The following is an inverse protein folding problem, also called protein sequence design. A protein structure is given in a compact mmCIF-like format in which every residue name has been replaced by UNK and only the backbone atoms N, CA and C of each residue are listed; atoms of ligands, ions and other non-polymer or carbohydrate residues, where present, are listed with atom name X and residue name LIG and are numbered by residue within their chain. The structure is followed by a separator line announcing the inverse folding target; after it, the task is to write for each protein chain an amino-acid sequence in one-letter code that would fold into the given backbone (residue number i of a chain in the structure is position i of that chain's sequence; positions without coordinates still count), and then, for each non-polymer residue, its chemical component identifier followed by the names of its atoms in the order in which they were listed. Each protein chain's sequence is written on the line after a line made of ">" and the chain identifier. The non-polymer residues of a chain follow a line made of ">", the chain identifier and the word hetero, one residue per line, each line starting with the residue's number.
data_IF_427611777804
#
_entry.id   IF_427611777804
#
_cell.length_a   1.000
_cell.length_b   1.000
_cell.length_c   1.000
_cell.angle_alpha   90.00
_cell.angle_beta   90.00
_cell.angle_gamma   90.00
#
_symmetry.space_group_name_H-M   'P 1'
#
loop_
_entity.id
_entity.type
_entity.pdbx_description
1 polymer ?
#
# COMPACT_ATOMS: atom_id res chain seq x y z
N UNK A 1 4.70 39.73 -15.01
CA UNK A 1 4.97 39.24 -13.19
C UNK A 1 4.24 37.51 -13.23
N UNK A 2 5.26 36.80 -13.32
CA UNK A 2 4.39 35.11 -13.57
C UNK A 2 4.20 34.74 -12.26
N UNK A 3 3.17 34.41 -11.56
CA UNK A 3 2.34 34.20 -10.20
C UNK A 3 2.56 32.65 -10.48
N UNK A 4 3.90 31.95 -9.79
CA UNK A 4 4.18 30.45 -9.92
C UNK A 4 3.25 29.68 -8.30
N UNK A 5 2.47 29.33 -8.69
CA UNK A 5 1.45 28.41 -7.95
C UNK A 5 2.13 27.80 -7.18
N UNK A 6 2.25 27.87 -5.99
CA UNK A 6 2.80 26.73 -5.37
C UNK A 6 2.24 25.98 -4.89
N UNK A 7 2.76 24.56 -5.87
CA UNK A 7 2.13 23.27 -5.99
C UNK A 7 2.65 22.94 -4.45
N UNK A 8 1.23 22.25 -3.61
CA UNK A 8 1.76 21.50 -2.25
C UNK A 8 1.18 19.68 -2.62
N UNK A 9 2.33 19.21 -3.13
CA UNK A 9 2.55 17.60 -3.34
C UNK A 9 1.72 17.00 -2.35
N UNK A 10 0.96 16.08 -3.26
CA UNK A 10 0.11 14.46 -2.01
C UNK A 10 1.00 13.49 -1.75
N UNK A 11 2.01 14.41 -0.86
CA UNK A 11 3.23 13.11 -0.61
C UNK A 11 2.68 11.82 -0.33
N UNK A 12 1.83 12.11 1.36
CA UNK A 12 1.11 11.54 1.97
C UNK A 12 0.52 9.93 1.01
N UNK A 13 -0.57 10.54 0.06
CA UNK A 13 -1.36 9.74 -0.74
C UNK A 13 -0.25 9.05 -2.39
N UNK A 14 0.95 9.84 -2.25
CA UNK A 14 1.98 8.81 -2.85
C UNK A 14 2.47 7.69 -2.34
N UNK A 15 3.27 8.12 -1.06
CA UNK A 15 3.50 7.11 -0.40
C UNK A 15 2.95 5.78 -0.06
N UNK A 16 1.29 5.98 0.33
CA UNK A 16 0.63 5.15 0.17
C UNK A 16 0.38 4.10 -1.34
N UNK A 17 0.73 5.10 -2.22
CA UNK A 17 0.04 4.26 -3.13
C UNK A 17 1.59 3.16 -3.61
N UNK A 18 2.44 3.90 -3.34
CA UNK A 18 3.85 2.93 -3.46
C UNK A 18 4.00 1.34 -2.22
N UNK A 19 3.42 1.67 -1.27
CA UNK A 19 2.84 0.75 -0.04
C UNK A 19 1.99 -0.31 -0.81
N UNK A 20 1.23 0.56 -1.40
CA UNK A 20 -0.03 -0.57 -1.80
C UNK A 20 0.76 -1.23 -2.92
N UNK A 21 1.43 -0.68 -4.02
CA UNK A 21 2.49 -1.89 -5.05
C UNK A 21 3.08 -1.92 -4.52
N UNK A 22 3.90 -2.36 -3.80
CA UNK A 22 4.97 -3.05 -2.57
C UNK A 22 4.04 -4.12 -2.47
N UNK A 23 2.95 -4.00 -1.73
CA UNK A 23 2.43 -5.40 -0.69
C UNK A 23 1.71 -6.31 -1.96
N UNK A 24 1.31 -5.81 -3.00
CA UNK A 24 0.96 -6.54 -4.18
C UNK A 24 2.02 -7.78 -4.98
N UNK A 25 2.85 -7.04 -4.96
CA UNK A 25 4.12 -7.74 -5.50
C UNK A 25 4.24 -9.68 -4.86
N UNK A 26 3.84 -9.43 -3.61
CA UNK A 26 4.32 -10.55 -2.54
C UNK A 26 3.08 -11.73 -3.23
N UNK A 27 1.62 -11.39 -2.85
CA UNK A 27 0.77 -12.49 -3.34
C UNK A 27 1.20 -12.82 -4.86
N UNK A 28 1.61 -11.84 -5.67
CA UNK A 28 1.47 -12.33 -7.21
C UNK A 28 2.47 -13.07 -7.26
N UNK A 29 4.19 -12.58 -6.70
CA UNK A 29 5.19 -13.64 -6.92
C UNK A 29 4.57 -14.87 -6.89
N UNK A 30 4.32 -14.75 -5.26
CA UNK A 30 3.83 -16.41 -4.44
C UNK A 30 3.01 -17.22 -5.21
N UNK A 31 1.99 -16.66 -6.16
CA UNK A 31 0.86 -17.25 -7.35
C UNK A 31 1.21 -17.82 -7.97
N UNK A 32 2.48 -16.88 -8.33
CA UNK A 32 3.52 -17.31 -9.81
C UNK A 32 4.18 -18.57 -9.52
N UNK A 33 4.71 -18.70 -8.57
CA UNK A 33 5.56 -20.05 -8.21
C UNK A 33 5.49 -20.89 -7.72
N UNK A 34 4.33 -20.66 -6.72
CA UNK A 34 3.58 -21.97 -5.82
C UNK A 34 2.28 -22.20 -6.48
N UNK A 35 1.65 -21.44 -7.13
CA UNK A 35 -0.14 -21.29 -7.78
C UNK A 35 -0.88 -21.20 -6.63
N UNK A 36 -2.29 -21.35 -6.17
CA UNK A 36 -3.39 -21.17 -5.46
C UNK A 36 -3.24 -21.53 -4.15
N UNK A 37 -2.81 -23.02 -4.18
CA UNK A 37 -1.88 -23.28 -2.57
C UNK A 37 -1.44 -22.67 -1.42
N UNK A 38 -0.69 -21.63 -2.33
CA UNK A 38 -0.23 -20.53 -0.93
C UNK A 38 -0.94 -20.00 -0.45
N UNK A 39 -2.08 -19.81 -0.95
CA UNK A 39 -2.97 -19.08 0.20
C UNK A 39 -3.35 -19.94 1.29
N UNK A 40 -3.36 -20.99 0.87
CA UNK A 40 -4.06 -21.88 2.11
C UNK A 40 -2.36 -21.79 2.97
N UNK A 41 -1.49 -22.71 2.20
CA UNK A 41 0.19 -22.46 2.83
C UNK A 41 0.32 -21.40 3.86
N UNK A 42 0.34 -20.33 3.17
CA UNK A 42 0.87 -19.20 4.32
C UNK A 42 -0.04 -18.09 5.23
N UNK A 43 -1.23 -18.07 4.38
CA UNK A 43 -1.94 -17.30 5.27
C UNK A 43 -2.72 -18.24 6.67
N UNK A 44 -2.67 -19.05 6.44
CA UNK A 44 -3.35 -20.17 7.72
C UNK A 44 -1.90 -20.85 8.45
N UNK A 45 -1.11 -20.63 7.82
CA UNK A 45 0.38 -21.12 8.95
C UNK A 45 0.57 -20.84 10.16
N UNK A 46 0.75 -20.80 11.40
CA UNK A 46 0.97 -19.86 12.65
C UNK A 46 2.59 -18.70 12.76
N UNK A 47 2.66 -19.11 11.54
CA UNK A 47 4.15 -18.30 11.26
C UNK A 47 4.13 -17.08 10.77
N UNK A 48 5.19 -16.13 10.93
CA UNK A 48 4.66 -14.61 10.49
C UNK A 48 5.39 -14.78 9.18
N UNK A 49 4.76 -14.90 8.41
CA UNK A 49 5.24 -15.03 6.87
C UNK A 49 4.73 -14.03 6.19
N UNK A 50 5.27 -14.17 4.69
CA UNK A 50 5.76 -12.49 4.22
C UNK A 50 4.07 -12.24 3.85
N UNK A 51 3.57 -13.10 3.73
CA UNK A 51 1.92 -12.95 3.42
C UNK A 51 1.19 -11.67 4.11
N UNK A 52 1.60 -12.26 5.55
CA UNK A 52 1.17 -11.42 6.52
C UNK A 52 1.50 -10.30 6.68
N UNK A 53 2.89 -10.21 6.28
CA UNK A 53 3.53 -8.49 6.44
C UNK A 53 2.84 -7.57 5.28
N UNK A 54 2.65 -8.74 3.98
CA UNK A 54 2.46 -7.82 3.26
C UNK A 54 0.65 -7.55 3.56
N UNK A 55 -0.14 -8.02 3.98
CA UNK A 55 -1.33 -7.38 4.55
C UNK A 55 -1.47 -6.31 5.32
N UNK A 56 -0.26 -6.40 6.28
CA UNK A 56 0.19 -5.31 7.04
C UNK A 56 0.49 -4.17 6.38
N UNK A 57 0.89 -4.11 5.47
CA UNK A 57 1.80 -3.50 4.70
C UNK A 57 0.42 -2.73 3.99
N UNK A 58 -0.59 -3.46 3.38
CA UNK A 58 -1.91 -3.29 2.83
C UNK A 58 -2.58 -2.17 3.48
N UNK A 59 -3.08 -2.27 4.86
CA UNK A 59 -3.93 -1.70 5.69
C UNK A 59 -2.85 -0.27 5.62
N UNK A 60 -1.21 -0.14 6.11
CA UNK A 60 -0.79 1.05 6.28
C UNK A 60 -0.67 2.00 4.94
N UNK A 61 -0.67 1.10 3.74
CA UNK A 61 -0.77 1.69 2.27
C UNK A 61 -2.59 2.71 2.59
N UNK A 62 -3.36 1.46 2.38
CA UNK A 62 -4.83 2.54 2.60
C UNK A 62 -5.30 3.85 3.48
N UNK A 63 -4.33 3.52 4.82
CA UNK A 63 -4.43 4.57 5.79
C UNK A 63 -3.68 5.84 5.36
N UNK A 64 -2.62 5.59 5.05
CA UNK A 64 -1.89 6.77 4.64
C UNK A 64 -2.50 7.66 3.60
N UNK A 65 -3.65 6.68 2.33
CA UNK A 65 -3.94 6.84 1.00
C UNK A 65 -5.63 8.11 2.02
N UNK A 66 -5.77 7.51 2.69
CA UNK A 66 -7.09 7.96 3.72
C UNK A 66 -6.89 9.35 4.20
N UNK A 67 -5.54 9.48 4.63
CA UNK A 67 -5.18 10.43 5.74
C UNK A 67 -4.53 11.84 4.51
N UNK A 68 -3.99 11.16 3.00
CA UNK A 68 -3.70 12.27 2.47
C UNK A 68 -4.89 12.93 1.83
N UNK A 69 -6.06 12.25 1.75
CA UNK A 69 -6.94 12.91 1.36
C UNK A 69 -8.17 13.65 2.22
N UNK A 70 -7.52 13.07 3.37
CA UNK A 70 -8.39 14.43 4.51
C UNK A 70 -7.46 15.23 4.73
N UNK A 71 -6.36 15.36 4.46
CA UNK A 71 -5.33 16.67 4.56
C UNK A 71 -5.37 17.15 3.38
N UNK A 72 -5.70 16.73 2.24
CA UNK A 72 -5.97 17.82 1.28
C UNK A 72 -7.38 18.55 1.71
N UNK A 73 -8.26 18.18 2.05
CA UNK A 73 -9.73 18.52 1.68
C UNK A 73 -9.80 19.48 2.94
N UNK A 74 -8.65 19.88 4.13
CA UNK A 74 -8.64 20.23 5.13
C UNK A 74 -7.80 21.85 4.82
N UNK A 75 -7.28 21.75 3.37
CA UNK A 75 -6.73 22.78 2.90
C UNK A 75 -6.91 23.36 1.88
N UNK A 76 -7.97 22.86 0.98
CA UNK A 76 -8.96 23.52 0.18
C UNK A 76 -9.92 24.41 1.23
#
# INVERSE_FOLDING_TARGET
>A
MFSFKSYKPNVLTAFGVIFLISAAIIPIQNLIIWGPDFVHHFFTSPEITSEKISLGVVILGITLILLGYKRQMYVE
#
